data_IF_588671769901
#
_entry.id   IF_588671769901
#
_cell.length_a   1.000
_cell.length_b   1.000
_cell.length_c   1.000
_cell.angle_alpha   90.00
_cell.angle_beta   90.00
_cell.angle_gamma   90.00
#
_symmetry.space_group_name_H-M   'P 1'
#
loop_
_entity.id
_entity.type
_entity.pdbx_description
1 polymer ?
#
# COMPACT_ATOMS: atom_id res chain seq x y z
N UNK A 1 30.71 7.06 -21.67
CA UNK A 1 30.60 6.21 -19.96
C UNK A 1 29.96 6.14 -19.42
N UNK A 2 29.10 7.32 -19.29
CA UNK A 2 27.53 6.96 -18.34
C UNK A 2 26.71 5.69 -18.26
N UNK A 3 26.11 5.34 -19.87
CA UNK A 3 25.15 4.49 -20.00
C UNK A 3 25.71 3.24 -19.36
N UNK A 4 27.32 2.92 -19.30
CA UNK A 4 28.36 1.26 -18.99
C UNK A 4 28.48 1.51 -17.64
N UNK A 5 28.30 2.38 -17.06
CA UNK A 5 28.71 2.58 -15.35
C UNK A 5 27.23 2.29 -14.99
N UNK A 6 25.74 2.91 -15.35
CA UNK A 6 24.58 2.28 -15.31
C UNK A 6 24.17 1.40 -15.63
N UNK A 7 24.36 0.35 -16.73
CA UNK A 7 24.10 -0.95 -17.06
C UNK A 7 25.10 -2.04 -15.78
N UNK A 8 25.92 -1.59 -15.31
CA UNK A 8 27.21 -2.24 -14.38
C UNK A 8 26.10 -1.80 -13.36
N UNK A 9 26.16 -1.18 -12.63
CA UNK A 9 25.39 -0.77 -11.47
C UNK A 9 23.99 -1.50 -10.92
N UNK A 10 23.14 -1.50 -12.18
CA UNK A 10 21.82 -2.41 -12.12
C UNK A 10 22.34 -3.65 -12.06
N UNK A 11 23.79 -4.39 -13.02
CA UNK A 11 23.93 -5.50 -12.59
C UNK A 11 24.29 -6.61 -11.43
N UNK A 12 24.87 -5.70 -10.62
CA UNK A 12 25.99 -5.49 -9.22
C UNK A 12 24.60 -5.67 -8.26
N UNK A 13 23.38 -4.71 -8.39
CA UNK A 13 21.98 -4.43 -7.98
C UNK A 13 21.32 -5.63 -7.96
N UNK A 14 20.77 -5.91 -9.43
CA UNK A 14 20.55 -7.23 -9.27
C UNK A 14 21.11 -8.64 -8.61
N UNK A 15 22.24 -8.77 -8.85
CA UNK A 15 23.30 -8.99 -7.92
C UNK A 15 22.85 -9.70 -6.75
N UNK A 16 22.69 -8.47 -6.04
CA UNK A 16 22.65 -8.13 -4.55
C UNK A 16 21.24 -8.46 -4.34
N UNK A 17 20.41 -8.09 -4.77
CA UNK A 17 18.76 -8.65 -4.85
C UNK A 17 18.62 -10.08 -4.49
N UNK A 18 19.47 -10.67 -5.40
CA UNK A 18 19.69 -12.49 -5.50
C UNK A 18 20.16 -13.05 -4.24
N UNK A 19 21.82 -12.59 -4.22
CA UNK A 19 22.00 -12.91 -2.63
C UNK A 19 20.82 -12.72 -1.19
N UNK A 20 20.48 -11.18 -1.30
CA UNK A 20 19.64 -11.07 0.05
C UNK A 20 18.21 -11.71 -0.20
N UNK A 21 17.94 -12.28 -1.49
CA UNK A 21 16.75 -13.17 -1.58
C UNK A 21 17.04 -14.56 -1.10
N UNK A 22 18.58 -15.08 -1.08
CA UNK A 22 18.41 -16.36 -0.76
C UNK A 22 18.59 -16.70 0.99
N UNK A 23 18.71 -15.71 1.86
CA UNK A 23 19.57 -15.89 3.00
C UNK A 23 18.07 -15.75 3.78
N UNK A 24 16.96 -15.55 3.58
CA UNK A 24 15.91 -15.46 4.53
C UNK A 24 15.09 -16.57 4.71
N UNK A 25 15.15 -17.21 6.24
CA UNK A 25 14.93 -18.36 6.53
C UNK A 25 13.39 -18.02 7.13
N UNK A 26 12.97 -17.15 7.32
CA UNK A 26 11.48 -16.98 8.52
C UNK A 26 10.28 -16.59 7.12
N UNK A 27 9.40 -17.77 7.91
CA UNK A 27 8.20 -17.18 6.97
C UNK A 27 8.28 -17.44 5.26
N UNK A 28 8.75 -17.54 4.91
CA UNK A 28 8.64 -17.94 2.83
C UNK A 28 8.36 -19.28 2.85
N UNK A 29 7.15 -19.30 2.03
CA UNK A 29 6.26 -20.67 1.06
C UNK A 29 7.62 -20.76 0.59
N UNK A 30 7.94 -22.35 0.82
CA UNK A 30 8.59 -23.10 -0.23
C UNK A 30 8.13 -23.67 -1.93
N UNK A 31 6.42 -23.68 -1.89
CA UNK A 31 5.57 -24.11 -2.31
C UNK A 31 5.76 -23.12 -3.80
N UNK A 32 5.26 -23.50 -5.32
CA UNK A 32 5.15 -22.72 -6.18
C UNK A 32 4.45 -22.03 -6.13
N UNK A 33 4.48 -21.17 -6.74
CA UNK A 33 3.16 -20.16 -6.90
C UNK A 33 1.82 -20.39 -7.49
N UNK A 34 0.83 -19.95 -7.63
CA UNK A 34 -0.41 -20.56 -7.80
C UNK A 34 -0.64 -20.39 -9.53
N UNK A 35 0.51 -19.77 -10.22
CA UNK A 35 0.40 -19.40 -11.45
C UNK A 35 1.49 -20.97 -12.08
N UNK A 36 2.67 -21.71 -11.33
CA UNK A 36 2.61 -23.20 -11.54
C UNK A 36 4.19 -22.51 -12.58
N UNK A 37 4.07 -21.58 -12.16
CA UNK A 37 5.75 -20.87 -13.20
C UNK A 37 6.87 -21.47 -12.33
N UNK A 38 7.98 -21.97 -13.04
CA UNK A 38 9.02 -22.49 -12.10
C UNK A 38 10.06 -21.06 -11.78
N UNK A 39 10.78 -21.73 -10.73
CA UNK A 39 11.79 -21.03 -9.88
C UNK A 39 12.59 -19.74 -10.72
N UNK A 40 12.92 -20.22 -12.15
CA UNK A 40 13.99 -19.43 -12.47
C UNK A 40 13.04 -18.31 -13.07
N UNK A 41 12.04 -18.29 -13.64
CA UNK A 41 10.83 -17.65 -14.55
C UNK A 41 10.16 -16.67 -13.48
N UNK A 42 9.85 -17.31 -12.07
CA UNK A 42 9.76 -16.21 -10.78
C UNK A 42 11.06 -15.26 -10.81
N UNK A 43 11.71 -15.93 -10.76
CA UNK A 43 12.99 -15.06 -10.44
C UNK A 43 13.64 -14.34 -11.15
N UNK A 44 13.38 -14.31 -12.61
CA UNK A 44 13.07 -13.56 -13.60
C UNK A 44 12.77 -12.01 -13.43
N UNK A 45 11.37 -12.79 -13.50
CA UNK A 45 10.06 -11.42 -13.37
C UNK A 45 10.04 -10.87 -12.33
N UNK A 46 10.55 -11.22 -10.95
CA UNK A 46 10.88 -10.17 -10.14
C UNK A 46 12.00 -9.30 -10.27
N UNK A 47 13.32 -9.77 -10.95
CA UNK A 47 14.13 -8.85 -11.22
C UNK A 47 14.36 -8.13 -12.55
N UNK A 48 12.76 -7.84 -13.07
CA UNK A 48 12.49 -7.01 -14.10
C UNK A 48 11.96 -5.97 -13.64
N UNK A 49 11.81 -5.81 -12.28
CA UNK A 49 10.95 -4.80 -11.46
C UNK A 49 12.15 -3.93 -10.76
N UNK A 50 12.59 -2.71 -10.88
CA UNK A 50 13.81 -2.05 -10.61
C UNK A 50 13.18 -2.46 -8.76
N UNK A 51 12.15 -1.59 -8.29
CA UNK A 51 11.87 -1.41 -7.26
C UNK A 51 10.53 -2.01 -6.62
N UNK A 52 10.68 -2.55 -5.53
CA UNK A 52 9.43 -3.29 -5.12
C UNK A 52 8.83 -2.26 -3.46
N UNK A 53 8.00 -1.78 -3.49
CA UNK A 53 7.44 -1.31 -2.17
C UNK A 53 6.94 -2.09 -1.06
N UNK A 54 6.36 -3.38 -1.91
CA UNK A 54 6.26 -4.30 -0.58
C UNK A 54 7.09 -5.17 -0.65
N UNK A 55 7.12 -6.43 0.34
CA UNK A 55 7.76 -7.36 0.57
C UNK A 55 6.68 -8.26 -0.03
N UNK A 56 6.72 -8.77 -1.03
CA UNK A 56 5.65 -10.10 -1.41
C UNK A 56 6.00 -11.59 -1.42
N UNK A 57 5.56 -12.95 -1.03
CA UNK A 57 5.94 -13.83 -1.28
C UNK A 57 5.62 -14.61 -2.63
N UNK A 58 6.56 -14.82 -3.52
CA UNK A 58 5.98 -15.48 -4.89
C UNK A 58 6.10 -17.22 -4.81
N UNK A 59 6.23 -17.66 -3.52
CA UNK A 59 7.25 -18.97 -3.36
C UNK A 59 8.62 -18.84 -3.40
N UNK A 60 8.90 -20.71 -3.95
CA UNK A 60 9.95 -20.85 -3.57
C UNK A 60 11.15 -20.27 -2.72
N UNK A 61 10.83 -19.57 -1.75
CA UNK A 61 11.26 -18.71 -1.04
C UNK A 61 12.28 -17.44 -1.51
N UNK A 62 11.39 -17.01 -2.79
CA UNK A 62 11.19 -15.99 -3.49
C UNK A 62 10.64 -14.79 -2.63
N UNK A 63 11.55 -13.72 -1.87
CA UNK A 63 10.07 -12.52 -1.67
C UNK A 63 10.82 -11.49 -2.03
N UNK A 64 10.12 -10.17 -2.61
CA UNK A 64 10.59 -9.00 -2.95
C UNK A 64 11.10 -8.42 -1.70
N UNK A 65 12.33 -7.40 -1.65
CA UNK A 65 12.97 -6.52 -0.73
C UNK A 65 12.27 -5.57 0.11
N UNK A 66 11.28 -4.89 -0.49
CA UNK A 66 10.19 -4.06 0.15
C UNK A 66 10.81 -2.63 0.44
N UNK A 67 10.26 -1.33 0.51
CA UNK A 67 10.74 -0.42 1.10
C UNK A 67 11.11 -0.53 2.48
N UNK A 68 12.03 0.27 3.08
CA UNK A 68 12.19 0.68 4.36
C UNK A 68 12.51 -0.85 5.39
N UNK A 69 13.64 -1.68 4.47
CA UNK A 69 14.26 -2.78 5.60
C UNK A 69 13.67 -4.11 5.47
N UNK A 70 12.30 -4.40 4.66
CA UNK A 70 11.22 -5.27 4.51
C UNK A 70 10.80 -5.98 5.51
N UNK A 71 10.65 -7.31 5.61
CA UNK A 71 9.70 -7.59 7.22
C UNK A 71 10.07 -7.77 8.12
N UNK A 72 11.15 -7.30 8.61
CA UNK A 72 11.12 -6.66 10.46
C UNK A 72 10.85 -5.80 10.68
N UNK A 73 11.47 -4.55 9.52
CA UNK A 73 11.35 -3.45 9.85
C UNK A 73 9.68 -2.90 10.84
N UNK A 74 9.37 -2.06 11.99
CA UNK A 74 8.13 -2.05 12.44
C UNK A 74 7.27 -1.74 11.47
N UNK A 75 7.76 -0.82 10.32
CA UNK A 75 6.51 -0.18 9.32
C UNK A 75 6.53 -1.08 8.23
N UNK A 76 7.16 -2.56 8.07
CA UNK A 76 7.96 -3.26 7.05
C UNK A 76 6.23 -3.79 6.49
N UNK A 77 6.23 -4.76 5.31
CA UNK A 77 4.80 -5.07 4.88
C UNK A 77 4.04 -5.69 6.44
N UNK A 78 4.61 -6.29 6.24
CA UNK A 78 4.08 -7.68 7.35
C UNK A 78 3.77 -7.27 8.35
N UNK A 79 4.41 -6.58 9.27
CA UNK A 79 3.79 -5.90 10.63
C UNK A 79 3.27 -4.75 9.99
N UNK A 80 2.84 -3.73 9.12
CA UNK A 80 1.69 -2.98 8.38
C UNK A 80 0.86 -3.86 8.76
N UNK A 81 0.66 -4.88 8.08
CA UNK A 81 -0.56 -6.28 7.44
C UNK A 81 -1.11 -6.91 9.11
N UNK A 82 -0.16 -6.77 10.07
CA UNK A 82 -0.42 -7.57 10.80
C UNK A 82 -1.19 -6.21 12.05
N UNK A 83 -1.07 -5.16 12.12
CA UNK A 83 -1.24 -3.77 12.56
C UNK A 83 -2.56 -3.37 11.89
N UNK A 84 -3.06 -3.76 10.63
CA UNK A 84 -4.08 -3.29 9.99
C UNK A 84 -5.47 -3.76 10.65
N UNK A 85 -5.36 -4.77 11.77
CA UNK A 85 -6.47 -5.33 11.88
C UNK A 85 -7.61 -5.83 11.13
N UNK A 86 -6.77 -5.78 9.27
CA UNK A 86 -7.80 -6.81 8.70
C UNK A 86 -8.78 -7.86 8.75
N UNK A 87 -9.88 -8.17 9.03
CA UNK A 87 -10.50 -9.77 8.98
C UNK A 87 -9.19 -10.70 8.33
N UNK A 88 -9.55 -11.48 9.37
CA UNK A 88 -8.89 -13.21 8.54
C UNK A 88 -9.88 -14.06 7.49
N UNK A 89 -10.86 -13.85 7.65
CA UNK A 89 -12.29 -14.45 6.33
C UNK A 89 -12.55 -12.53 5.96
N UNK A 90 -12.71 -12.64 4.63
CA UNK A 90 -13.12 -11.71 3.84
C UNK A 90 -14.17 -12.62 2.72
N UNK A 91 -14.65 -13.68 3.01
CA UNK A 91 -15.48 -14.24 2.23
C UNK A 91 -16.86 -13.74 2.10
N UNK A 92 -17.67 -12.92 1.13
CA UNK A 92 -18.24 -12.47 1.04
C UNK A 92 -18.25 -11.16 1.03
N UNK A 93 -17.24 -10.54 1.17
CA UNK A 93 -17.16 -9.46 1.00
C UNK A 93 -15.98 -8.33 0.32
N UNK A 94 -16.62 -7.34 -0.19
CA UNK A 94 -15.83 -6.77 -1.67
C UNK A 94 -14.69 -5.48 -0.84
N UNK A 95 -13.71 -5.50 -1.35
CA UNK A 95 -12.79 -4.59 -1.28
C UNK A 95 -12.26 -2.87 -2.03
N UNK A 96 -11.51 -2.60 -1.64
CA UNK A 96 -11.15 -1.36 -2.31
C UNK A 96 -9.97 -1.14 -1.76
N UNK A 97 -8.93 -1.20 -2.85
CA UNK A 97 -7.71 -1.04 -2.43
C UNK A 97 -7.09 0.65 -3.12
N UNK A 98 -7.13 1.54 -2.39
CA UNK A 98 -6.67 3.13 -2.91
C UNK A 98 -5.23 3.30 -2.54
N UNK A 99 -4.34 3.58 -3.57
CA UNK A 99 -3.04 3.37 -3.96
C UNK A 99 -2.28 2.24 -3.68
N UNK A 100 -2.69 1.35 -4.65
CA UNK A 100 -2.17 -0.13 -4.58
C UNK A 100 -1.18 -0.36 -4.68
N UNK A 101 -0.25 0.59 -5.30
CA UNK A 101 1.34 0.50 -5.67
C UNK A 101 1.36 -1.17 -6.43
N UNK A 102 2.64 -1.84 -5.82
CA UNK A 102 2.56 -2.86 -6.43
C UNK A 102 1.27 -4.37 -6.12
N UNK A 103 0.66 -3.89 -5.40
CA UNK A 103 -0.93 -4.16 -4.87
C UNK A 103 -0.68 -5.30 -3.80
N UNK A 104 0.19 -5.53 -2.59
CA UNK A 104 0.72 -6.82 -1.77
C UNK A 104 -1.26 -6.32 -0.82
N UNK A 105 -1.27 -5.60 -0.60
CA UNK A 105 -2.86 -5.41 0.29
C UNK A 105 -3.93 -6.37 -0.29
N UNK A 106 -4.14 -5.76 -1.89
CA UNK A 106 -4.84 -6.33 -2.75
C UNK A 106 -5.19 -7.78 -2.36
N UNK A 107 -3.84 -8.20 -2.97
CA UNK A 107 -3.92 -9.77 -2.72
C UNK A 107 -3.57 -10.65 -1.68
N UNK A 108 -3.41 -9.42 -0.61
CA UNK A 108 -3.92 -10.20 0.85
C UNK A 108 -5.48 -10.68 1.01
N UNK A 109 -5.87 -9.30 0.36
CA UNK A 109 -7.22 -9.22 0.63
C UNK A 109 -8.48 -10.38 -0.13
N UNK A 110 -7.77 -10.90 -1.35
CA UNK A 110 -8.22 -11.78 -2.13
C UNK A 110 -7.65 -13.26 -1.82
N UNK A 111 -6.48 -13.20 -0.88
CA UNK A 111 -6.03 -14.67 -0.08
C UNK A 111 -6.69 -14.94 1.11
N UNK A 112 -7.72 -13.83 1.19
CA UNK A 112 -8.45 -14.25 2.83
C UNK A 112 -9.86 -14.11 2.71
N UNK A 113 -10.09 -14.47 0.76
CA UNK A 113 -11.83 -14.82 0.35
C UNK A 113 -12.53 -13.47 -0.04
N UNK A 114 -11.78 -12.78 -0.28
CA UNK A 114 -12.80 -11.60 -0.71
C UNK A 114 -13.45 -11.94 -2.37
N UNK A 115 -14.99 -11.24 -2.26
CA UNK A 115 -15.70 -11.80 -3.55
C UNK A 115 -15.34 -11.20 -4.38
N UNK A 116 -14.53 -10.10 -4.10
CA UNK A 116 -14.23 -8.94 -5.28
C UNK A 116 -12.89 -7.53 -4.32
N UNK A 117 -11.93 -7.97 -5.35
CA UNK A 117 -11.04 -7.24 -4.95
C UNK A 117 -10.96 -5.96 -5.95
N UNK A 118 -11.26 -4.62 -5.76
CA UNK A 118 -10.28 -3.48 -6.95
C UNK A 118 -9.41 -2.52 -6.12
N UNK A 119 -8.48 -3.12 -7.20
CA UNK A 119 -7.29 -1.93 -7.12
C UNK A 119 -6.95 -0.60 -7.40
N UNK A 120 -7.07 0.47 -7.29
CA UNK A 120 -7.03 1.54 -8.16
C UNK A 120 -5.17 2.60 -7.78
N UNK A 121 -4.75 2.90 -8.69
CA UNK A 121 -3.63 3.98 -8.23
C UNK A 121 -3.90 4.92 -9.52
N UNK A 122 -3.14 5.63 -9.48
CA UNK A 122 -3.01 7.00 -10.55
C UNK A 122 -1.41 7.07 -10.88
N UNK A 123 -0.39 5.79 -9.99
CA UNK A 123 0.68 5.70 -10.10
C UNK A 123 1.49 7.39 -10.58
N UNK A 124 1.03 8.71 -9.69
CA UNK A 124 1.61 9.87 -9.80
C UNK A 124 3.00 9.91 -9.28
N UNK A 125 3.49 8.99 -8.54
CA UNK A 125 4.81 8.64 -8.09
C UNK A 125 5.55 7.56 -9.11
N UNK A 126 4.91 6.99 -9.94
CA UNK A 126 6.05 6.09 -10.83
C UNK A 126 6.35 6.78 -12.22
N UNK A 127 5.72 8.10 -11.96
CA UNK A 127 6.16 8.58 -13.47
C UNK A 127 7.16 9.31 -13.13
N UNK A 128 8.15 8.81 -11.73
CA UNK A 128 9.41 9.40 -11.45
C UNK A 128 10.35 7.88 -11.59
N UNK A 129 9.27 6.73 -10.96
CA UNK A 129 10.11 5.44 -10.94
C UNK A 129 9.99 4.48 -11.88
N UNK A 130 8.96 4.75 -12.57
CA UNK A 130 8.46 3.54 -13.59
C UNK A 130 8.38 1.79 -12.74
N UNK A 131 7.26 1.45 -11.81
CA UNK A 131 8.21 1.02 -10.79
C UNK A 131 6.61 0.28 -10.40
N UNK A 132 5.43 0.90 -9.90
CA UNK A 132 4.31 0.23 -9.39
C UNK A 132 3.89 -0.50 -10.09
N UNK A 133 3.53 0.36 -11.57
CA UNK A 133 2.56 -0.55 -12.47
C UNK A 133 3.49 -1.77 -12.39
N UNK A 134 4.13 -1.83 -12.97
CA UNK A 134 4.91 -3.20 -13.39
C UNK A 134 4.75 -4.07 -12.47
N UNK A 135 5.24 -3.76 -11.14
CA UNK A 135 5.15 -4.46 -10.03
C UNK A 135 3.90 -5.27 -10.06
N UNK A 136 2.66 -4.32 -10.29
CA UNK A 136 1.56 -4.53 -10.01
C UNK A 136 1.25 -6.12 -10.47
N UNK A 137 1.14 -5.40 -12.16
CA UNK A 137 0.91 -7.02 -13.30
C UNK A 137 2.13 -7.86 -13.08
N UNK A 138 3.31 -7.89 -12.96
CA UNK A 138 3.92 -9.18 -12.96
C UNK A 138 3.39 -9.79 -11.24
N UNK A 139 3.19 -8.98 -10.19
CA UNK A 139 2.70 -9.75 -8.85
C UNK A 139 1.22 -10.55 -9.18
N UNK A 140 0.63 -9.85 -10.18
CA UNK A 140 -0.91 -10.46 -10.58
C UNK A 140 -0.56 -11.98 -11.65
N UNK A 141 0.46 -11.61 -12.37
CA UNK A 141 0.74 -13.02 -13.01
C UNK A 141 1.42 -14.14 -12.12
N UNK A 142 2.16 -13.82 -11.46
CA UNK A 142 3.08 -14.65 -10.67
C UNK A 142 1.73 -15.67 -9.30
N UNK A 143 0.96 -14.39 -9.40
CA UNK A 143 -0.05 -14.97 -8.12
C UNK A 143 -1.34 -15.69 -8.88
N UNK A 144 -1.30 -15.20 -10.01
CA UNK A 144 -2.53 -15.79 -11.07
C UNK A 144 -3.79 -15.20 -10.25
N UNK A 145 -3.55 -14.12 -10.00
CA UNK A 145 -4.51 -13.24 -9.03
C UNK A 145 -5.96 -12.79 -10.24
N UNK A 146 -7.01 -12.55 -9.46
CA UNK A 146 -8.03 -11.77 -10.05
C UNK A 146 -8.72 -10.35 -9.63
N UNK A 147 -7.54 -9.74 -8.83
CA UNK A 147 -7.76 -8.25 -8.84
C UNK A 147 -7.98 -7.55 -9.76
N UNK A 148 -8.84 -7.00 -9.83
CA UNK A 148 -9.51 -6.01 -10.72
C UNK A 148 -8.19 -5.10 -10.72
N UNK A 149 -8.12 -4.18 -11.49
CA UNK A 149 -7.13 -2.81 -11.34
C UNK A 149 -7.56 -1.83 -12.11
N UNK A 150 -7.67 -0.60 -12.02
CA UNK A 150 -7.81 0.39 -12.70
C UNK A 150 -7.24 1.39 -11.97
N UNK A 151 -6.72 2.16 -13.68
CA UNK A 151 -5.67 3.42 -13.35
C UNK A 151 -6.80 4.84 -13.34
N UNK A 152 -6.73 4.64 -12.10
CA UNK A 152 -7.95 6.30 -10.94
C UNK A 152 -7.31 6.62 -10.07
N UNK A 153 -7.38 8.19 -9.89
CA UNK A 153 -7.80 8.70 -9.07
C UNK A 153 -7.94 9.03 -7.78
N UNK A 154 -8.20 8.92 -6.48
CA UNK A 154 -9.07 9.49 -5.21
C UNK A 154 -10.10 9.74 -5.61
N UNK A 155 -9.80 11.19 -6.27
CA UNK A 155 -10.83 12.06 -6.60
C UNK A 155 -11.69 11.35 -7.59
N UNK A 156 -11.88 10.32 -8.32
CA UNK A 156 -12.31 9.75 -9.48
C UNK A 156 -13.80 9.06 -8.68
N UNK A 157 -13.36 8.27 -7.89
CA UNK A 157 -14.26 7.68 -6.72
C UNK A 157 -15.65 8.19 -6.60
N UNK A 158 -16.58 7.48 -7.32
CA UNK A 158 -18.25 7.38 -6.99
C UNK A 158 -18.68 6.28 -7.36
N UNK A 159 -20.01 5.85 -6.24
CA UNK A 159 -20.90 4.39 -6.16
C UNK A 159 -21.25 4.20 -7.85
N UNK A 160 -21.57 5.57 -8.47
CA UNK A 160 -21.89 5.25 -10.03
C UNK A 160 -20.91 4.75 -11.15
N UNK A 161 -19.30 4.89 -10.73
CA UNK A 161 -18.29 4.73 -11.69
C UNK A 161 -17.67 3.42 -10.97
N UNK A 162 -17.64 3.10 -9.72
CA UNK A 162 -16.78 2.31 -8.83
C UNK A 162 -17.41 1.20 -8.37
N UNK A 163 -19.02 1.64 -7.93
CA UNK A 163 -19.73 0.73 -7.12
C UNK A 163 -19.21 1.02 -5.96
N UNK A 164 -19.99 0.17 -4.97
CA UNK A 164 -19.70 0.14 -3.28
C UNK A 164 -18.68 -0.77 -2.51
N UNK A 165 -18.12 -1.04 -1.77
CA UNK A 165 -16.84 -1.71 -0.93
C UNK A 165 -17.40 -1.63 0.71
N UNK A 166 -17.46 -2.91 0.78
CA UNK A 166 -17.79 -3.49 2.05
C UNK A 166 -16.24 -2.92 3.46
N UNK A 167 -15.18 -3.43 2.84
CA UNK A 167 -14.02 -2.78 3.33
C UNK A 167 -13.08 -1.80 2.25
N UNK A 168 -12.65 -0.54 2.50
CA UNK A 168 -11.91 0.22 1.75
C UNK A 168 -10.33 0.40 2.68
N UNK A 169 -9.55 -0.02 1.10
CA UNK A 169 -8.33 0.41 2.40
C UNK A 169 -7.73 1.40 1.66
N UNK A 170 -7.42 2.43 2.26
CA UNK A 170 -6.54 3.80 2.37
C UNK A 170 -5.38 4.06 3.16
N UNK A 171 -4.36 2.81 2.44
CA UNK A 171 -2.95 3.58 2.95
C UNK A 171 -1.52 4.21 2.56
N UNK A 172 -1.20 4.86 3.47
CA UNK A 172 -0.21 5.48 2.73
C UNK A 172 0.06 6.38 1.74
N UNK A 173 -1.62 7.30 1.29
CA UNK A 173 -1.95 7.94 0.55
C UNK A 173 -2.35 9.32 0.69
N UNK A 174 -3.45 9.02 2.48
CA UNK A 174 -4.15 10.58 2.64
C UNK A 174 -2.96 12.10 2.51
N UNK A 175 -1.68 11.84 3.07
CA UNK A 175 -0.63 12.60 3.32
C UNK A 175 -0.39 13.25 2.00
N UNK A 176 -0.28 12.48 1.12
CA UNK A 176 0.13 12.69 -0.52
C UNK A 176 -0.96 13.97 -1.15
N UNK A 177 -2.04 14.13 -0.54
CA UNK A 177 -3.38 14.89 -1.23
C UNK A 177 -3.13 15.86 -0.91
N UNK A 178 -3.28 16.87 -1.92
CA UNK A 178 -3.70 18.21 -2.18
C UNK A 178 -4.93 18.94 -1.18
N UNK A 179 -6.24 18.10 -2.02
CA UNK A 179 -7.63 18.17 -1.42
C UNK A 179 -7.90 17.03 -0.48
N UNK A 180 -7.56 16.99 1.03
CA UNK A 180 -7.45 15.60 1.51
C UNK A 180 -9.13 15.34 1.98
N UNK A 181 -9.62 16.49 2.55
CA UNK A 181 -11.36 16.28 2.67
C UNK A 181 -12.03 15.96 1.66
N UNK A 182 -11.96 16.87 0.34
CA UNK A 182 -12.51 15.77 -0.91
C UNK A 182 -12.28 14.59 -1.02
N UNK A 183 -10.68 14.17 -1.00
CA UNK A 183 -10.82 12.67 -0.85
C UNK A 183 -11.29 11.92 -0.14
N UNK A 184 -11.58 12.30 1.28
CA UNK A 184 -12.41 11.35 2.02
C UNK A 184 -13.82 11.38 1.95
N UNK A 185 -14.33 12.15 1.67
CA UNK A 185 -15.66 12.45 1.09
C UNK A 185 -15.89 11.06 -0.15
N UNK A 186 -14.95 11.30 -0.82
CA UNK A 186 -14.91 10.83 -2.01
C UNK A 186 -15.05 8.90 -1.71
N UNK A 187 -13.76 8.53 -0.65
CA UNK A 187 -13.76 7.48 0.20
C UNK A 187 -15.03 7.13 0.61
N UNK A 188 -15.60 8.16 0.94
CA UNK A 188 -16.88 8.20 2.11
C UNK A 188 -17.99 7.61 1.17
N UNK A 189 -18.11 8.09 -0.04
CA UNK A 189 -19.25 7.57 -0.75
C UNK A 189 -19.04 6.33 -1.08
N UNK A 190 -18.38 5.85 -1.48
CA UNK A 190 -17.90 4.35 -2.12
C UNK A 190 -18.14 3.27 -0.89
N UNK A 191 -17.47 4.01 0.53
CA UNK A 191 -17.74 2.78 1.37
C UNK A 191 -19.06 1.76 2.01
N UNK A 192 -18.71 0.86 2.28
CA UNK A 192 -20.39 0.37 2.93
C UNK A 192 -20.52 0.24 4.15
N UNK A 193 -19.33 -0.38 4.96
CA UNK A 193 -19.14 -0.77 6.28
C UNK A 193 -17.82 -0.12 6.93
N UNK A 194 -16.86 -0.17 6.70
CA UNK A 194 -15.50 -0.28 7.25
C UNK A 194 -14.66 0.72 6.31
N UNK A 195 -13.98 1.71 6.64
CA UNK A 195 -12.44 2.33 6.40
C UNK A 195 -11.33 1.91 7.22
N UNK A 196 -10.58 1.26 6.29
CA UNK A 196 -9.00 1.36 7.38
C UNK A 196 -7.96 2.46 7.09
N UNK A 197 -7.80 3.20 7.59
CA UNK A 197 -7.14 4.34 6.48
C UNK A 197 -5.65 4.27 7.53
N UNK A 198 -4.44 4.45 6.86
CA UNK A 198 -3.08 4.74 7.37
C UNK A 198 -2.40 5.58 6.73
N UNK A 199 -1.65 6.71 7.46
CA UNK A 199 -1.03 8.07 6.99
C UNK A 199 -0.09 8.54 7.92
N UNK A 200 1.06 9.47 7.18
CA UNK A 200 1.74 10.00 8.20
C UNK A 200 0.76 11.04 9.01
N UNK A 201 1.13 11.06 10.31
CA UNK A 201 0.78 11.83 11.77
C UNK A 201 1.55 12.79 11.83
N UNK A 202 1.29 14.34 12.61
CA UNK A 202 2.34 14.89 13.01
C UNK A 202 2.27 14.41 14.82
N UNK A 203 3.47 13.96 15.16
CA UNK A 203 3.44 13.56 16.51
C UNK A 203 4.19 14.91 17.61
N UNK A 204 4.19 15.84 17.38
CA UNK A 204 4.64 16.84 18.06
C UNK A 204 3.93 17.75 18.07
N UNK A 205 2.58 17.96 17.47
CA UNK A 205 1.47 18.61 17.94
C UNK A 205 0.64 17.52 17.91
N UNK A 206 0.40 16.77 18.91
CA UNK A 206 -0.24 15.88 19.33
C UNK A 206 -1.44 16.61 20.47
N UNK A 207 -2.26 16.95 20.52
CA UNK A 207 -3.49 17.62 21.57
C UNK A 207 -4.59 17.51 21.39
N UNK A 208 -5.70 18.02 22.04
CA UNK A 208 -6.75 17.86 21.78
C UNK A 208 -7.40 19.39 20.83
N UNK A 209 -6.98 19.91 20.42
CA UNK A 209 -7.26 20.77 19.36
C UNK A 209 -6.59 20.35 17.82
N UNK A 210 -7.92 19.74 17.42
CA UNK A 210 -7.18 19.38 16.06
C UNK A 210 -6.89 20.37 15.17
N UNK A 211 -5.46 19.94 14.88
CA UNK A 211 -4.44 20.51 13.70
C UNK A 211 -4.12 20.15 12.79
N UNK A 212 -3.42 20.80 11.82
CA UNK A 212 -2.99 20.14 10.27
C UNK A 212 -1.49 20.76 10.40
N UNK A 213 -0.89 20.24 9.81
CA UNK A 213 0.46 21.25 9.35
C UNK A 213 0.67 21.08 7.70
N UNK A 214 0.89 22.04 7.20
CA UNK A 214 0.83 21.83 5.45
C UNK A 214 2.79 21.76 5.42
N UNK A 215 3.14 20.96 4.50
CA UNK A 215 4.49 21.27 4.04
C UNK A 215 4.44 21.56 2.77
N UNK A 216 5.09 22.96 2.45
CA UNK A 216 5.76 22.96 1.28
C UNK A 216 6.48 22.73 0.43
N UNK A 217 7.52 21.96 1.06
CA UNK A 217 8.57 21.66 0.59
C UNK A 217 8.66 20.11 0.66
N UNK A 218 10.23 19.50 1.19
CA UNK A 218 10.42 18.02 0.75
C UNK A 218 10.88 17.80 3.11
N UNK A 219 10.23 18.57 3.85
CA UNK A 219 10.21 18.64 4.93
C UNK A 219 10.43 17.23 5.13
N UNK A 220 9.56 16.27 5.09
CA UNK A 220 9.32 15.36 5.81
C UNK A 220 10.11 14.20 4.96
N UNK A 221 10.73 13.56 5.38
CA UNK A 221 11.54 12.25 4.97
C UNK A 221 12.40 12.90 3.47
N UNK A 222 12.74 13.58 2.78
CA UNK A 222 13.28 14.34 1.52
C UNK A 222 11.51 14.03 0.60
N UNK A 223 11.11 13.69 0.80
CA UNK A 223 9.69 13.43 0.07
C UNK A 223 9.05 14.71 -0.13
N UNK A 224 8.71 15.63 -1.28
CA UNK A 224 8.31 16.67 -1.97
C UNK A 224 6.53 16.26 -2.42
N UNK A 225 6.25 15.67 -2.08
CA UNK A 225 4.98 14.68 -1.96
C UNK A 225 4.55 15.08 -0.96
N UNK A 226 4.64 15.15 0.45
CA UNK A 226 4.20 14.84 1.42
C UNK A 226 3.71 15.88 1.89
N UNK A 227 2.59 16.53 2.35
CA UNK A 227 1.91 17.96 1.67
C UNK A 227 1.32 18.15 3.13
N UNK A 228 0.97 16.82 3.87
CA UNK A 228 0.18 16.89 5.76
C UNK A 228 0.68 16.59 6.23
N UNK A 229 0.55 16.98 7.69
CA UNK A 229 0.35 15.89 8.98
C UNK A 229 -0.18 16.36 9.77
N UNK A 230 -1.44 15.65 9.85
CA UNK A 230 -2.63 16.01 10.75
C UNK A 230 -2.17 14.82 12.04
N UNK A 231 -2.62 15.83 13.29
CA UNK A 231 -2.62 15.40 14.79
C UNK A 231 -3.68 14.22 14.84
N UNK A 232 -3.76 13.54 15.73
CA UNK A 232 -4.78 12.25 15.78
C UNK A 232 -6.07 13.05 16.21
N UNK A 233 -5.75 14.28 16.72
CA UNK A 233 -7.34 14.96 17.07
C UNK A 233 -8.08 15.39 16.37
N UNK A 234 -7.00 15.86 15.31
CA UNK A 234 -7.70 15.90 13.70
C UNK A 234 -8.30 14.97 12.48
N UNK A 235 -7.42 13.80 12.88
CA UNK A 235 -7.84 12.75 11.82
C UNK A 235 -9.13 12.24 12.66
N UNK A 236 -9.19 12.21 13.79
CA UNK A 236 -10.40 11.64 14.09
C UNK A 236 -11.67 12.51 14.00
N UNK A 237 -11.30 13.89 14.12
CA UNK A 237 -12.52 14.86 13.29
C UNK A 237 -13.09 14.92 12.24
N UNK A 238 -11.95 14.69 11.17
CA UNK A 238 -12.05 14.95 9.74
C UNK A 238 -12.74 13.60 9.18
N UNK A 239 -12.57 12.51 9.85
CA UNK A 239 -13.55 11.47 9.85
C UNK A 239 -14.55 11.79 10.25
N UNK A 240 -14.84 12.01 11.12
CA UNK A 240 -16.76 12.58 11.49
C UNK A 240 -17.10 13.17 10.88
N UNK A 241 -16.32 14.63 10.32
CA UNK A 241 -17.22 15.66 9.99
C UNK A 241 -17.65 14.99 8.32
N UNK A 242 -16.93 13.63 7.80
CA UNK A 242 -17.55 13.54 5.95
C UNK A 242 -18.52 12.41 6.66
N UNK A 243 -18.81 12.19 8.08
CA UNK A 243 -19.95 10.99 7.82
C UNK A 243 -19.55 10.08 8.79
N UNK A 244 -18.04 9.31 8.90
CA UNK A 244 -17.88 7.86 9.51
C UNK A 244 -18.15 8.09 10.72
N UNK A 245 -18.23 6.86 11.37
CA UNK A 245 -19.21 6.66 12.80
C UNK A 245 -17.92 6.06 13.98
N UNK A 246 -17.63 6.32 15.04
CA UNK A 246 -17.06 5.79 15.68
C UNK A 246 -14.96 5.46 15.64
N UNK A 247 -14.24 6.63 14.72
CA UNK A 247 -13.13 6.77 14.13
C UNK A 247 -12.76 6.15 15.93
N UNK A 248 -11.45 5.66 15.04
CA UNK A 248 -10.26 5.02 16.65
C UNK A 248 -8.62 4.45 15.85
N UNK A 249 -8.11 4.82 16.79
CA UNK A 249 -7.04 4.61 16.36
C UNK A 249 -6.37 3.11 17.21
N UNK A 250 -6.18 2.64 16.07
CA UNK A 250 -5.73 1.00 16.52
C UNK A 250 -4.15 0.67 16.18
N UNK A 251 -3.24 1.42 15.73
CA UNK A 251 -2.03 1.39 16.08
C UNK A 251 -1.25 2.80 15.83
N UNK A 252 -0.45 3.07 16.15
CA UNK A 252 1.19 4.15 16.01
C UNK A 252 2.11 3.60 15.99
N UNK A 253 3.09 4.41 15.45
CA UNK A 253 4.48 3.75 15.51
C UNK A 253 5.54 4.97 14.90
N UNK A 254 5.83 5.42 15.30
CA UNK A 254 6.66 7.17 14.95
C UNK A 254 5.56 8.04 14.77
N UNK A 255 5.63 8.82 13.38
CA UNK A 255 4.94 9.43 12.50
C UNK A 255 4.04 8.69 11.82
N UNK A 256 3.69 7.06 11.63
CA UNK A 256 2.60 6.68 11.02
C UNK A 256 1.51 6.06 12.12
N UNK A 257 0.37 6.48 11.76
CA UNK A 257 -1.03 5.66 12.90
C UNK A 257 -2.14 5.17 11.42
N UNK A 258 -2.88 4.32 12.25
CA UNK A 258 -3.78 3.78 11.27
C UNK A 258 -5.12 3.88 12.25
N UNK A 259 -5.83 4.31 11.60
CA UNK A 259 -7.21 4.23 12.15
C UNK A 259 -8.28 3.70 11.38
N UNK A 260 -9.43 2.88 12.21
CA UNK A 260 -10.10 2.57 11.65
C UNK A 260 -11.63 3.09 11.79
N UNK A 261 -12.82 3.57 10.91
CA UNK A 261 -13.86 4.06 10.92
C UNK A 261 -15.57 3.56 10.39
N UNK A 262 -16.13 3.33 10.87
CA UNK A 262 -17.36 2.77 9.99
C UNK A 262 -18.36 3.85 9.32
N UNK A 263 -18.90 3.28 8.78
CA UNK A 263 -20.52 4.42 7.64
C UNK A 263 -21.71 3.59 8.30
#
# INVERSE_FOLDING_TARGET
>A
MLPIIKKFIIKIERQIVKILLSFRKDVVSFDPPPSGMNKETVLKKVAEVPFWWHSIDFGYGIVTPGHQGGIKHPTGTKNLLGNLQLPDDLRGKSVLDIGAWDGFFSFEAEKRGASRVLAIDNFYRDKLEHTGSQGFEIAKEILKSNVEFKKASVYDLSPEKFGMFDIVLFLGVFYHLRHPLLALEKVFSVTKEMLIMETHYDPYHDSKTPLAVFYENAEINNDPTTFWGFNKSCLLAVLRSVGFKNPEVIYRYADRIILKAYK
#
